data_IF_500223646428
#
_entry.id   IF_500223646428
#
_cell.length_a   1.000
_cell.length_b   1.000
_cell.length_c   1.000
_cell.angle_alpha   90.00
_cell.angle_beta   90.00
_cell.angle_gamma   90.00
#
_symmetry.space_group_name_H-M   'P 1'
#
loop_
_entity.id
_entity.type
_entity.pdbx_description
1 polymer ?
#
# COMPACT_ATOMS: atom_id res chain seq x y z
N UNK A 1 -5.52 2.13 19.16
CA UNK A 1 -6.79 1.71 19.61
C UNK A 1 -7.53 2.53 18.28
N UNK A 2 -9.06 2.12 18.23
CA UNK A 2 -9.86 3.09 17.42
C UNK A 2 -10.47 4.46 17.86
N UNK A 3 -10.22 5.24 16.70
CA UNK A 3 -10.63 6.59 17.28
C UNK A 3 -11.81 7.06 17.77
N UNK A 4 -13.30 6.06 18.02
CA UNK A 4 -14.11 6.08 18.01
C UNK A 4 -15.04 5.03 18.61
N UNK A 5 -16.04 5.53 19.52
CA UNK A 5 -16.49 4.05 20.90
C UNK A 5 -17.29 2.86 19.76
N UNK A 6 -17.63 3.58 18.72
CA UNK A 6 -18.43 2.77 17.92
C UNK A 6 -17.39 1.52 17.44
N UNK A 7 -16.27 2.04 16.89
CA UNK A 7 -15.34 0.93 16.35
C UNK A 7 -15.05 0.35 17.28
N UNK A 8 -14.90 1.05 18.56
CA UNK A 8 -14.24 -0.14 19.57
C UNK A 8 -15.21 -1.11 20.10
N UNK A 9 -16.61 -0.68 20.16
CA UNK A 9 -17.36 -1.87 20.12
C UNK A 9 -17.55 -3.35 18.86
N UNK A 10 -17.20 -2.80 17.66
CA UNK A 10 -17.05 -3.53 17.09
C UNK A 10 -16.00 -4.19 17.15
N UNK A 11 -15.58 -3.83 17.16
CA UNK A 11 -13.74 -4.32 17.40
C UNK A 11 -14.11 -5.77 18.70
N UNK A 12 -14.69 -5.22 19.63
CA UNK A 12 -14.44 -5.67 21.24
C UNK A 12 -15.67 -7.17 20.49
N UNK A 13 -16.93 -6.92 19.42
CA UNK A 13 -17.69 -7.75 19.23
C UNK A 13 -17.09 -8.88 18.11
N UNK A 14 -16.26 -8.88 17.40
CA UNK A 14 -15.43 -9.64 16.85
C UNK A 14 -15.27 -10.25 17.48
N UNK A 15 -13.75 -9.83 18.73
CA UNK A 15 -13.16 -10.87 19.82
C UNK A 15 -14.45 -11.77 20.16
N UNK A 16 -15.54 -10.85 20.59
CA UNK A 16 -16.38 -12.06 21.37
C UNK A 16 -16.87 -13.33 20.47
N UNK A 17 -17.59 -12.79 18.97
CA UNK A 17 -17.89 -13.49 18.01
C UNK A 17 -16.70 -14.39 17.88
N UNK A 18 -15.49 -14.81 17.58
CA UNK A 18 -14.71 -15.40 17.38
C UNK A 18 -14.69 -16.51 18.71
N UNK A 19 -14.54 -15.71 19.73
CA UNK A 19 -14.32 -16.64 21.06
C UNK A 19 -15.67 -17.35 20.98
N UNK A 20 -16.51 -16.91 21.06
CA UNK A 20 -18.03 -17.64 20.69
C UNK A 20 -17.86 -19.15 19.77
N UNK A 21 -17.53 -18.68 18.73
CA UNK A 21 -17.44 -19.45 17.79
C UNK A 21 -16.15 -20.51 17.57
N UNK A 22 -15.36 -20.60 18.24
CA UNK A 22 -14.61 -21.64 18.50
C UNK A 22 -14.64 -22.11 19.51
N UNK A 23 -15.33 -21.84 21.04
CA UNK A 23 -15.62 -22.51 22.10
C UNK A 23 -16.71 -23.87 21.45
N UNK A 24 -17.36 -23.31 20.68
CA UNK A 24 -19.13 -24.31 20.16
C UNK A 24 -17.88 -24.95 18.89
N UNK A 25 -17.23 -24.66 18.41
CA UNK A 25 -16.46 -25.26 17.30
C UNK A 25 -14.72 -25.22 17.03
N UNK A 26 -14.03 -25.80 17.93
CA UNK A 26 -12.87 -25.53 17.73
C UNK A 26 -12.20 -25.55 16.19
N UNK A 27 -11.18 -24.28 15.82
CA UNK A 27 -10.90 -24.77 14.79
C UNK A 27 -9.47 -25.06 14.70
N UNK A 28 -9.70 -26.41 14.40
CA UNK A 28 -8.05 -26.99 14.15
C UNK A 28 -7.50 -27.42 12.77
N UNK A 29 -7.93 -27.05 11.61
CA UNK A 29 -7.31 -26.84 10.58
C UNK A 29 -5.76 -26.60 10.70
N UNK A 30 -4.50 -27.08 9.83
CA UNK A 30 -3.24 -26.54 10.14
C UNK A 30 -3.05 -25.53 9.56
N UNK A 31 -1.82 -24.85 9.91
CA UNK A 31 -1.38 -23.57 9.74
C UNK A 31 -1.19 -23.50 8.80
N UNK A 32 -0.95 -21.91 7.89
CA UNK A 32 -0.65 -21.72 6.76
C UNK A 32 0.67 -21.06 6.49
N UNK A 33 1.61 -21.63 5.69
CA UNK A 33 2.93 -21.04 6.07
C UNK A 33 2.56 -19.71 4.49
N UNK A 34 2.90 -18.34 4.65
CA UNK A 34 2.40 -17.58 3.60
C UNK A 34 3.85 -17.63 2.76
N UNK A 35 4.83 -17.40 3.91
CA UNK A 35 6.16 -17.13 3.49
C UNK A 35 6.27 -15.63 2.55
N UNK A 36 7.24 -15.38 2.04
CA UNK A 36 6.99 -13.83 1.90
C UNK A 36 5.65 -13.05 1.51
N UNK A 37 5.04 -13.61 0.93
CA UNK A 37 3.68 -13.15 0.59
C UNK A 37 2.91 -12.44 1.94
N UNK A 38 3.35 -13.10 3.22
CA UNK A 38 2.54 -12.67 4.69
C UNK A 38 3.06 -11.33 4.94
N UNK A 39 4.54 -10.98 4.79
CA UNK A 39 4.62 -8.96 4.50
C UNK A 39 4.59 -8.65 2.91
N UNK A 40 3.75 -9.30 2.07
CA UNK A 40 3.88 -8.75 0.90
C UNK A 40 1.96 -8.27 0.38
N UNK A 41 1.97 -9.10 -0.28
CA UNK A 41 0.25 -9.20 -0.90
C UNK A 41 -0.52 -9.06 0.49
N UNK A 42 -0.50 -9.79 1.33
CA UNK A 42 -1.30 -9.73 2.50
C UNK A 42 -1.06 -8.58 3.49
N UNK A 43 -0.23 -7.58 3.27
CA UNK A 43 -0.51 -6.25 3.51
C UNK A 43 -0.81 -5.18 2.79
N UNK A 44 -1.54 -5.19 2.13
CA UNK A 44 -2.38 -5.01 0.77
C UNK A 44 -3.77 -4.82 1.28
N UNK A 45 -4.50 -3.57 0.99
CA UNK A 45 -5.96 -2.88 1.34
C UNK A 45 -6.96 -4.33 0.86
N UNK A 46 -6.51 -4.54 -0.54
CA UNK A 46 -7.55 -5.24 -1.27
C UNK A 46 -7.34 -6.85 -0.73
N UNK A 47 -6.45 -7.46 -0.28
CA UNK A 47 -6.44 -8.62 0.22
C UNK A 47 -6.72 -8.73 1.48
N UNK A 48 -6.26 -7.87 2.45
CA UNK A 48 -6.94 -7.88 4.18
C UNK A 48 -8.66 -7.73 4.10
N UNK A 49 -8.83 -6.90 3.26
CA UNK A 49 -10.60 -6.75 3.20
C UNK A 49 -10.99 -7.72 2.81
N UNK A 50 -10.19 -8.87 1.27
CA UNK A 50 -11.35 -9.91 1.65
C UNK A 50 -11.09 -11.02 2.54
N UNK A 51 -9.77 -11.19 2.89
CA UNK A 51 -9.70 -11.80 3.87
C UNK A 51 -10.59 -12.04 5.30
N UNK A 52 -10.68 -10.56 5.77
CA UNK A 52 -11.73 -10.00 7.13
C UNK A 52 -12.96 -10.67 6.49
N UNK A 53 -13.48 -10.53 5.18
CA UNK A 53 -14.92 -10.57 5.09
C UNK A 53 -15.24 -11.95 5.15
N UNK A 54 -13.95 -12.72 4.57
CA UNK A 54 -14.13 -14.42 4.72
C UNK A 54 -14.31 -14.96 6.33
N UNK A 55 -13.29 -14.06 6.81
CA UNK A 55 -13.68 -14.17 8.32
C UNK A 55 -15.44 -14.07 8.87
N UNK A 56 -16.23 -12.61 8.75
CA UNK A 56 -16.98 -12.37 8.88
C UNK A 56 -18.31 -13.14 8.17
N UNK A 57 -17.34 -14.15 7.08
CA UNK A 57 -18.70 -15.07 6.34
C UNK A 57 -18.75 -16.51 6.87
N UNK A 58 -17.34 -16.81 7.60
CA UNK A 58 -17.51 -17.87 8.51
C UNK A 58 -18.30 -17.88 10.15
N UNK A 59 -18.20 -16.21 10.83
CA UNK A 59 -19.05 -16.18 11.91
C UNK A 59 -20.58 -16.47 11.18
N UNK A 60 -20.95 -15.54 10.31
CA UNK A 60 -22.53 -15.89 9.86
C UNK A 60 -22.66 -17.40 9.19
N UNK A 61 -21.92 -18.40 9.12
CA UNK A 61 -22.00 -19.72 8.83
C UNK A 61 -22.25 -20.58 9.82
N UNK A 62 -21.83 -19.89 11.62
CA UNK A 62 -22.10 -20.06 12.48
C UNK A 62 -23.06 -19.36 13.54
N UNK A 63 -23.98 -19.12 12.41
CA UNK A 63 -25.53 -18.21 13.20
C UNK A 63 -25.19 -17.25 13.51
N UNK A 64 -23.95 -16.64 13.45
CA UNK A 64 -22.98 -15.29 14.20
C UNK A 64 -23.66 -14.26 13.24
N UNK A 65 -24.78 -13.42 13.33
CA UNK A 65 -24.74 -12.65 12.39
C UNK A 65 -23.67 -10.97 12.20
N UNK A 66 -22.73 -11.14 11.86
CA UNK A 66 -21.61 -10.51 12.34
C UNK A 66 -21.81 -9.80 10.54
N UNK A 67 -22.28 -8.49 10.35
CA UNK A 67 -22.48 -7.88 9.57
C UNK A 67 -20.84 -7.18 9.19
N UNK A 68 -20.47 -7.45 7.41
CA UNK A 68 -18.92 -7.22 6.94
C UNK A 68 -18.78 -5.27 6.84
N UNK A 69 -20.05 -4.80 6.56
CA UNK A 69 -19.97 -3.39 6.66
C UNK A 69 -19.83 -2.61 7.67
N UNK A 70 -19.70 -3.60 8.85
CA UNK A 70 -19.08 -2.71 10.41
C UNK A 70 -17.89 -2.27 10.21
N UNK A 71 -17.11 -3.07 9.50
CA UNK A 71 -15.83 -2.79 9.08
C UNK A 71 -15.28 -2.02 8.30
N UNK A 72 -15.69 -1.60 7.65
CA UNK A 72 -15.56 -0.38 6.28
C UNK A 72 -14.90 1.07 7.26
N UNK A 73 -15.59 1.49 8.38
CA UNK A 73 -15.07 2.19 8.90
C UNK A 73 -12.99 2.35 8.83
N UNK A 74 -13.17 0.98 9.70
CA UNK A 74 -11.27 0.35 9.83
C UNK A 74 -10.77 0.26 8.76
N UNK A 75 -11.52 -0.03 7.20
CA UNK A 75 -10.82 0.08 6.15
C UNK A 75 -10.53 1.36 6.15
N UNK A 76 -11.25 2.45 5.56
CA UNK A 76 -10.81 4.12 5.87
C UNK A 76 -10.04 4.67 6.61
N UNK A 77 -10.24 3.92 7.83
CA UNK A 77 -9.43 4.37 9.17
C UNK A 77 -7.62 4.40 9.27
N UNK A 78 -7.60 2.68 8.36
CA UNK A 78 -6.58 1.86 8.08
C UNK A 78 -5.88 2.00 7.02
N UNK A 79 -5.93 1.91 5.65
CA UNK A 79 -5.54 2.15 4.36
C UNK A 79 -6.27 3.51 3.92
N UNK A 80 -6.15 4.59 4.08
CA UNK A 80 -7.12 6.02 3.69
C UNK A 80 -6.40 5.92 2.17
N UNK A 81 -7.83 6.78 1.71
CA UNK A 81 -7.54 6.89 -0.02
C UNK A 81 -6.54 8.04 0.00
N UNK A 82 -5.63 7.87 -0.91
CA UNK A 82 -4.65 9.14 -0.98
C UNK A 82 -4.97 9.86 -2.17
N UNK A 83 -5.87 9.25 -3.33
CA UNK A 83 -6.38 9.72 -4.35
C UNK A 83 -6.76 8.77 -5.64
N UNK A 84 -7.41 9.41 -6.38
CA UNK A 84 -8.23 8.60 -7.56
C UNK A 84 -8.01 9.46 -9.12
N UNK A 85 -7.51 8.65 -10.33
CA UNK A 85 -7.69 9.58 -11.09
C UNK A 85 -7.65 8.54 -12.65
N UNK A 86 -8.72 9.00 -13.74
CA UNK A 86 -9.30 8.04 -14.92
C UNK A 86 -7.97 8.72 -15.80
N UNK A 87 -7.62 7.64 -16.99
CA UNK A 87 -7.16 8.38 -18.06
C UNK A 87 -7.03 6.98 -19.06
N UNK A 88 -7.53 7.10 -20.26
CA UNK A 88 -8.08 6.11 -21.52
C UNK A 88 -8.77 5.07 -20.76
N UNK A 89 -10.07 5.33 -19.92
CA UNK A 89 -10.94 4.68 -19.62
C UNK A 89 -10.36 4.05 -17.99
N UNK A 90 -9.35 3.87 -17.72
CA UNK A 90 -8.62 3.51 -16.73
C UNK A 90 -8.59 3.81 -15.71
N UNK A 91 -9.07 3.51 -14.46
CA UNK A 91 -9.18 4.22 -12.95
C UNK A 91 -7.91 3.37 -12.25
N UNK A 92 -7.47 4.54 -11.73
CA UNK A 92 -6.30 4.31 -11.07
C UNK A 92 -6.33 5.08 -9.58
N UNK A 93 -6.24 4.14 -8.33
CA UNK A 93 -6.32 4.63 -6.96
C UNK A 93 -5.58 4.30 -6.63
N UNK A 94 -5.52 5.55 -5.54
CA UNK A 94 -3.77 5.24 -4.37
C UNK A 94 -4.80 5.07 -2.94
N UNK A 95 -4.07 3.86 -2.37
CA UNK A 95 -4.43 3.65 -0.49
C UNK A 95 -3.26 3.73 0.21
N UNK A 96 -3.37 3.86 1.26
CA UNK A 96 -1.80 3.42 1.96
C UNK A 96 -2.22 1.67 2.22
N UNK A 97 -1.21 1.48 2.73
CA UNK A 97 -0.59 0.01 3.02
C UNK A 97 -0.03 0.06 4.20
N UNK A 98 0.17 -1.24 5.00
CA UNK A 98 0.86 -1.89 5.77
C UNK A 98 2.18 -1.79 5.70
N UNK A 99 2.94 -0.77 6.21
CA UNK A 99 3.88 -1.54 6.35
C UNK A 99 4.86 -1.75 7.61
N UNK A 100 5.25 -2.91 7.98
CA UNK A 100 5.88 -3.16 8.91
C UNK A 100 7.33 -2.65 9.42
N UNK A 101 6.89 -2.10 10.26
CA UNK A 101 8.81 -1.05 11.04
C UNK A 101 9.62 -1.74 11.54
N UNK A 102 10.57 -2.05 10.77
CA UNK A 102 11.90 -3.03 11.91
C UNK A 102 12.27 -2.34 13.02
N UNK A 103 12.53 -2.71 14.13
CA UNK A 103 12.97 -2.13 15.37
C UNK A 103 14.82 -2.73 15.34
N UNK A 104 15.46 -1.48 15.54
CA UNK A 104 16.88 -1.35 15.67
C UNK A 104 17.45 -1.73 16.76
N UNK A 105 18.50 -2.07 16.82
CA UNK A 105 19.44 -2.15 18.50
C UNK A 105 19.19 -1.62 19.22
N UNK A 106 19.33 -1.53 20.78
CA UNK A 106 19.27 -0.75 21.70
C UNK A 106 20.59 -0.09 21.66
N UNK A 107 20.24 1.21 21.66
CA UNK A 107 21.17 2.59 21.95
C UNK A 107 21.50 3.55 23.42
N UNK A 108 22.62 3.88 23.85
CA UNK A 108 22.54 4.30 24.78
C UNK A 108 22.21 5.87 24.73
N UNK A 109 21.04 5.82 25.57
CA UNK A 109 21.09 7.60 25.80
C UNK A 109 21.38 8.16 26.86
N UNK A 110 21.25 9.83 26.92
CA UNK A 110 21.93 10.32 27.79
C UNK A 110 20.85 9.76 28.95
N UNK A 111 19.80 9.39 29.06
CA UNK A 111 19.12 8.77 30.26
C UNK A 111 18.88 7.05 30.46
N UNK A 112 19.13 6.83 28.99
CA UNK A 112 19.19 4.83 29.27
C UNK A 112 19.70 4.34 28.35
N UNK A 113 18.87 3.31 27.58
CA UNK A 113 18.85 3.09 26.58
C UNK A 113 17.33 3.30 25.69
N UNK A 114 17.53 3.13 24.41
CA UNK A 114 16.24 3.14 24.09
C UNK A 114 16.25 2.72 23.11
N UNK A 115 15.39 1.66 22.04
CA UNK A 115 14.91 0.97 21.23
C UNK A 115 14.26 1.71 20.11
N UNK A 116 14.63 2.25 18.70
CA UNK A 116 14.18 2.87 18.06
C UNK A 116 13.44 1.94 16.85
N UNK A 117 12.43 2.60 15.88
CA UNK A 117 12.16 2.17 14.78
C UNK A 117 12.44 2.58 13.75
N UNK A 118 12.64 1.67 12.28
CA UNK A 118 13.23 2.23 11.13
C UNK A 118 11.74 2.30 10.50
N UNK A 119 11.18 3.98 10.79
CA UNK A 119 9.96 4.50 10.31
C UNK A 119 9.84 4.92 8.90
N UNK A 120 11.20 4.68 8.04
CA UNK A 120 11.25 5.35 7.07
C UNK A 120 10.90 4.78 6.08
N UNK A 121 10.32 3.90 6.01
CA UNK A 121 9.85 3.13 5.00
C UNK A 121 8.22 3.04 5.01
N UNK A 122 7.56 3.02 3.50
CA UNK A 122 6.09 3.27 3.93
C UNK A 122 5.66 2.23 2.53
N UNK A 123 4.51 1.93 2.49
CA UNK A 123 4.01 1.25 2.06
C UNK A 123 2.60 2.16 1.02
N UNK A 124 2.42 1.91 -0.16
CA UNK A 124 0.69 2.57 -0.91
C UNK A 124 0.09 0.94 -1.48
N UNK A 125 -0.87 0.80 -2.02
CA UNK A 125 -1.83 -0.18 -2.99
C UNK A 125 -1.87 0.54 -3.89
N UNK A 126 -1.41 0.44 -5.06
CA UNK A 126 -2.33 0.38 -6.62
C UNK A 126 -3.30 0.15 -6.82
N UNK A 127 -4.43 0.38 -7.31
CA UNK A 127 -5.90 -0.32 -7.73
C UNK A 127 -5.85 0.19 -8.78
N UNK A 128 -5.87 -0.81 -10.47
CA UNK A 128 -6.60 -0.55 -11.56
C UNK A 128 -7.99 -1.15 -12.01
N UNK A 129 -8.95 -0.33 -12.36
CA UNK A 129 -9.89 -0.96 -12.64
C UNK A 129 -9.80 -0.52 -14.97
N UNK A 130 -10.16 -1.46 -15.12
CA UNK A 130 -10.27 -1.59 -16.96
C UNK A 130 -9.30 -0.94 -17.51
N UNK A 131 -7.99 -1.15 -16.62
CA UNK A 131 -6.33 -1.13 -17.52
C UNK A 131 -6.65 -3.04 -18.16
N UNK A 132 -6.19 -3.23 -19.50
CA UNK A 132 -6.14 -4.22 -20.87
C UNK A 132 -4.46 -4.52 -20.03
N UNK A 133 -4.28 -6.41 -19.13
CA UNK A 133 -2.94 -6.81 -19.10
C UNK A 133 -1.97 -6.74 -19.95
N UNK A 134 -2.29 -6.74 -20.93
CA UNK A 134 -1.54 -7.03 -22.07
C UNK A 134 -1.07 -5.36 -23.07
N UNK A 135 -1.45 -4.70 -22.42
CA UNK A 135 -1.45 -3.33 -23.35
C UNK A 135 -0.93 -2.14 -22.59
N UNK A 136 -1.75 -2.43 -21.59
CA UNK A 136 -1.12 -1.38 -20.19
C UNK A 136 0.19 -1.59 -19.10
N UNK A 137 0.80 -1.06 -18.65
CA UNK A 137 1.89 -1.34 -17.77
C UNK A 137 1.94 0.32 -17.24
N UNK A 138 1.27 -0.20 -15.99
CA UNK A 138 1.34 1.54 -14.78
C UNK A 138 3.11 1.02 -14.31
N UNK A 139 3.33 2.15 -14.58
CA UNK A 139 4.69 2.42 -13.31
C UNK A 139 4.90 3.71 -12.48
N UNK A 140 5.61 3.32 -11.50
CA UNK A 140 5.82 4.02 -10.54
C UNK A 140 7.63 4.78 -10.85
N UNK A 141 7.93 5.72 -10.98
CA UNK A 141 9.08 6.67 -10.93
C UNK A 141 9.74 6.03 -12.11
N UNK A 142 9.14 5.25 -13.04
CA UNK A 142 9.91 4.65 -14.60
C UNK A 142 9.93 3.28 -13.93
N UNK A 143 9.68 2.96 -13.45
CA UNK A 143 9.51 0.90 -12.99
C UNK A 143 8.38 0.52 -12.88
N UNK A 144 8.34 -0.55 -14.03
CA UNK A 144 6.75 -1.12 -13.45
C UNK A 144 6.70 -1.73 -12.84
N UNK A 145 4.78 -1.31 -11.75
CA UNK A 145 4.62 -2.16 -10.65
C UNK A 145 4.06 -3.82 -11.07
N UNK A 146 4.60 -4.57 -10.62
CA UNK A 146 3.63 -5.47 -10.64
C UNK A 146 2.26 -6.09 -10.22
N UNK A 147 1.46 -5.98 -11.23
CA UNK A 147 0.01 -5.47 -11.23
C UNK A 147 -0.18 -7.32 -10.93
N UNK A 148 -1.31 -7.63 -9.99
CA UNK A 148 -1.37 -8.97 -9.84
C UNK A 148 -3.09 -8.73 -10.07
N UNK A 149 -3.78 -10.07 -11.14
CA UNK A 149 -5.24 -9.96 -11.27
C UNK A 149 -5.75 -10.19 -9.78
N UNK A 150 -7.33 -9.96 -9.53
CA UNK A 150 -8.10 -10.08 -8.62
C UNK A 150 -9.07 -10.97 -9.07
N UNK A 151 -9.93 -11.42 -8.44
CA UNK A 151 -11.39 -12.35 -8.68
C UNK A 151 -12.10 -11.37 -10.15
N UNK A 152 -12.04 -10.08 -9.65
CA UNK A 152 -12.53 -9.34 -10.69
C UNK A 152 -11.39 -9.34 -11.89
N UNK A 153 -11.86 -9.42 -13.13
CA UNK A 153 -11.16 -9.64 -14.28
C UNK A 153 -11.03 -8.21 -14.82
N UNK A 154 -11.27 -7.20 -14.58
CA UNK A 154 -11.43 -5.96 -14.83
C UNK A 154 -10.14 -5.15 -13.81
N UNK A 155 -10.00 -5.67 -12.63
CA UNK A 155 -9.11 -4.94 -11.42
C UNK A 155 -8.28 -5.63 -11.23
N UNK A 156 -7.09 -5.16 -10.98
CA UNK A 156 -5.82 -5.14 -10.50
C UNK A 156 -5.31 -4.16 -9.64
N UNK A 157 -3.46 -4.99 -8.45
CA UNK A 157 -3.55 -4.38 -7.62
C UNK A 157 -2.31 -5.15 -7.39
N UNK A 158 -1.38 -3.91 -6.97
CA UNK A 158 -0.21 -3.60 -7.09
C UNK A 158 0.71 -3.21 -5.44
N UNK A 159 1.50 -3.40 -5.03
CA UNK A 159 1.99 -2.76 -4.11
C UNK A 159 2.88 -1.75 -4.35
N UNK A 160 3.36 -0.89 -3.89
CA UNK A 160 4.82 0.05 -4.27
C UNK A 160 5.65 0.45 -2.55
N UNK A 161 6.68 -0.06 -2.39
CA UNK A 161 7.13 0.53 -1.19
C UNK A 161 8.54 1.48 -1.12
N UNK A 162 8.41 1.87 -0.73
CA UNK A 162 9.54 3.02 -0.96
C UNK A 162 9.85 4.39 0.54
N UNK A 163 10.80 4.82 0.19
CA UNK A 163 11.32 5.44 1.61
C UNK A 163 10.93 6.71 1.79
N UNK A 164 10.02 7.18 2.72
CA UNK A 164 9.10 7.94 2.74
C UNK A 164 10.17 8.86 3.61
N UNK A 165 11.02 9.15 4.12
CA UNK A 165 11.89 10.13 4.78
C UNK A 165 12.97 9.40 5.10
N UNK A 166 14.00 10.46 5.86
CA UNK A 166 15.49 9.75 6.46
C UNK A 166 15.23 10.34 7.87
N UNK A 167 15.37 9.40 8.76
CA UNK A 167 15.48 9.24 10.40
C UNK A 167 17.05 9.31 10.64
N UNK A 168 17.28 10.03 11.49
CA UNK A 168 18.67 9.74 12.43
C UNK A 168 19.31 8.33 12.44
N UNK A 169 17.89 7.50 12.81
CA UNK A 169 18.19 5.77 13.12
C UNK A 169 17.53 5.11 12.01
N UNK A 170 18.04 4.45 10.94
CA UNK A 170 17.77 3.55 10.06
C UNK A 170 18.34 2.32 9.54
N UNK A 171 18.08 1.21 9.34
CA UNK A 171 18.39 0.40 8.85
C UNK A 171 19.52 0.61 8.02
N UNK A 172 19.19 1.24 6.71
CA UNK A 172 19.90 1.73 5.14
C UNK A 172 20.17 3.10 5.20
N UNK A 173 21.08 3.71 5.98
CA UNK A 173 21.09 5.18 6.35
C UNK A 173 21.15 6.12 4.98
N UNK A 174 21.80 5.25 3.96
CA UNK A 174 22.46 5.97 2.65
C UNK A 174 21.86 5.83 1.32
N UNK A 175 20.62 5.48 1.52
CA UNK A 175 19.19 5.30 1.17
C UNK A 175 18.29 6.36 0.76
N UNK A 176 18.26 7.59 -0.18
CA UNK A 176 17.60 8.43 -0.09
C UNK A 176 15.91 8.24 -0.04
N UNK A 177 15.36 9.43 0.05
CA UNK A 177 14.17 9.24 0.07
C UNK A 177 13.26 9.38 -1.29
N UNK A 178 12.57 8.20 -1.35
CA UNK A 178 11.98 8.07 -2.83
C UNK A 178 10.51 9.00 -2.97
N UNK A 179 10.18 10.23 -3.38
CA UNK A 179 9.76 11.64 -3.72
C UNK A 179 9.95 12.25 -4.38
N UNK A 180 8.93 12.89 -5.02
CA UNK A 180 7.37 12.04 -5.42
C UNK A 180 7.83 11.09 -5.94
N UNK A 181 6.48 10.38 -5.64
CA UNK A 181 6.02 8.69 -6.39
C UNK A 181 4.81 9.32 -7.39
N UNK A 182 5.61 9.38 -8.78
CA UNK A 182 4.89 9.50 -9.40
C UNK A 182 4.45 8.13 -10.95
N UNK A 183 3.01 8.33 -10.93
CA UNK A 183 2.25 6.57 -11.28
C UNK A 183 1.81 7.20 -13.14
N UNK A 184 2.77 6.46 -13.68
CA UNK A 184 1.91 6.44 -15.04
C UNK A 184 1.94 5.15 -15.63
N UNK A 185 0.49 5.33 -16.76
CA UNK A 185 -0.22 4.51 -17.60
C UNK A 185 0.65 4.80 -18.73
N UNK A 186 1.13 3.13 -19.16
CA UNK A 186 1.88 3.06 -20.25
C UNK A 186 1.09 2.23 -21.33
N UNK A 187 0.86 2.94 -22.46
CA UNK A 187 0.46 2.36 -23.53
C UNK A 187 1.42 1.23 -24.22
N UNK A 188 1.85 -0.07 -24.07
CA UNK A 188 3.00 -0.41 -25.04
C UNK A 188 3.24 -0.36 -26.42
N UNK A 189 1.62 -0.67 -26.84
CA UNK A 189 1.32 -0.99 -28.44
C UNK A 189 2.36 0.69 -29.11
N UNK A 190 1.43 1.66 -28.42
CA UNK A 190 1.49 2.95 -28.87
C UNK A 190 3.28 3.55 -28.01
N UNK A 191 3.42 3.39 -27.26
CA UNK A 191 4.71 3.29 -26.43
C UNK A 191 4.98 5.00 -26.25
N UNK A 192 3.59 5.53 -25.52
CA UNK A 192 2.97 6.59 -24.68
C UNK A 192 2.42 6.81 -23.48
N UNK A 193 2.71 7.39 -22.63
CA UNK A 193 1.78 7.99 -21.38
C UNK A 193 0.70 7.73 -21.73
N UNK A 194 -0.51 7.30 -21.43
CA UNK A 194 -2.17 8.01 -21.40
C UNK A 194 -2.50 8.60 -20.01
N UNK A 195 -1.42 9.10 -19.22
CA UNK A 195 -1.98 9.83 -18.27
C UNK A 195 -1.33 8.97 -16.72
N UNK A 196 -1.20 9.78 -15.51
CA UNK A 196 -0.34 9.73 -14.37
C UNK A 196 -1.00 10.47 -13.46
N UNK A 197 -0.60 10.26 -12.13
CA UNK A 197 -0.95 11.04 -10.94
C UNK A 197 0.55 11.00 -10.10
N UNK A 198 0.14 12.03 -9.34
CA UNK A 198 1.50 12.10 -8.38
C UNK A 198 0.89 12.18 -6.96
N UNK A 199 1.45 11.59 -6.09
CA UNK A 199 1.55 11.65 -4.66
C UNK A 199 3.13 12.13 -4.25
N UNK A 200 2.68 13.29 -3.97
CA UNK A 200 4.03 13.91 -2.77
C UNK A 200 3.63 13.24 -1.05
N UNK A 201 4.96 12.42 -0.92
CA UNK A 201 4.86 12.17 0.42
C UNK A 201 5.11 12.99 1.30
N UNK A 202 5.50 14.22 1.37
CA UNK A 202 5.55 15.66 2.46
C UNK A 202 4.94 16.41 1.40
N UNK A 203 4.65 17.33 1.90
CA UNK A 203 3.99 18.54 1.71
C UNK A 203 4.52 19.28 0.13
N UNK A 204 4.41 19.62 -0.58
CA UNK A 204 5.14 19.73 -2.17
C UNK A 204 5.96 20.83 -2.14
N UNK A 205 5.54 21.84 -1.10
CA UNK A 205 6.89 22.83 -1.08
C UNK A 205 7.80 22.62 0.13
N UNK A 206 7.95 21.52 0.17
CA UNK A 206 8.80 21.19 1.24
C UNK A 206 8.77 21.54 2.55
N UNK A 207 7.74 22.16 3.06
CA UNK A 207 7.20 22.70 4.32
C UNK A 207 7.24 21.45 5.46
N UNK A 208 7.26 21.32 6.47
CA UNK A 208 6.81 21.16 7.85
C UNK A 208 5.42 22.26 8.23
N UNK A 209 4.46 21.62 8.51
CA UNK A 209 3.25 22.60 9.44
C UNK A 209 4.12 22.96 10.65
N UNK A 210 4.09 24.18 11.27
CA UNK A 210 4.71 24.30 12.23
C UNK A 210 3.32 24.09 13.81
N UNK A 211 1.80 23.92 13.32
CA UNK A 211 1.55 23.41 14.00
C UNK A 211 0.55 22.40 13.69
N UNK A 212 0.18 21.54 14.77
CA UNK A 212 -1.25 20.93 14.33
C UNK A 212 -2.56 21.00 13.93
N UNK A 213 -2.54 20.35 12.97
CA UNK A 213 -4.13 20.92 12.52
C UNK A 213 -5.04 20.98 13.35
N UNK A 214 -5.86 22.32 12.97
CA UNK A 214 -6.91 22.88 14.00
C UNK A 214 -8.10 21.84 14.24
N UNK A 215 -8.53 21.22 13.33
CA UNK A 215 -9.46 20.37 13.17
C UNK A 215 -9.46 19.42 12.39
N UNK A 216 -10.40 18.02 12.25
CA UNK A 216 -10.62 16.74 11.38
C UNK A 216 -10.50 17.75 9.59
N UNK A 217 -11.23 18.23 9.33
CA UNK A 217 -11.39 19.03 8.30
C UNK A 217 -9.67 19.59 7.24
N UNK A 218 -9.02 20.13 8.32
CA UNK A 218 -7.90 21.01 8.15
C UNK A 218 -6.74 20.02 8.17
N UNK A 219 -6.84 18.69 8.63
CA UNK A 219 -6.01 17.86 8.80
C UNK A 219 -6.42 17.08 6.98
N UNK A 220 -7.79 17.15 6.66
CA UNK A 220 -7.87 16.41 5.61
C UNK A 220 -7.81 17.04 4.57
N UNK A 221 -7.68 18.37 4.17
CA UNK A 221 -7.23 19.25 3.39
C UNK A 221 -6.01 19.04 3.42
N UNK A 222 -4.97 18.76 4.43
CA UNK A 222 -3.62 19.09 4.60
C UNK A 222 -3.00 17.52 3.45
N UNK A 223 -3.71 16.45 3.61
CA UNK A 223 -3.42 15.06 3.04
C UNK A 223 -4.17 14.89 1.76
N UNK A 224 -5.10 15.70 1.76
CA UNK A 224 -5.76 15.89 -0.38
C UNK A 224 -4.81 16.86 -1.03
N UNK A 225 -3.91 17.74 -0.61
CA UNK A 225 -2.68 18.24 -1.55
C UNK A 225 -1.66 17.54 -1.37
N UNK A 226 -1.66 16.36 -1.22
CA UNK A 226 -0.45 15.53 -1.66
C UNK A 226 -0.19 14.80 -2.83
N UNK A 227 -1.54 14.65 -3.05
CA UNK A 227 -2.04 14.24 -4.78
C UNK A 227 -2.52 15.10 -5.26
N UNK A 228 -1.57 14.43 -6.80
CA UNK A 228 -2.26 15.30 -8.44
C UNK A 228 -2.56 14.34 -8.97
N UNK A 229 -3.71 14.64 -9.68
CA UNK A 229 -4.70 13.90 -11.02
C UNK A 229 -3.95 14.15 -11.95
N UNK A 230 -2.89 14.73 -11.81
CA UNK A 230 -2.04 15.37 -13.47
C UNK A 230 -0.39 14.75 -13.28
N UNK A 231 0.12 14.69 -14.43
CA UNK A 231 1.38 14.54 -14.38
C UNK A 231 1.68 13.07 -15.09
N UNK A 232 2.30 13.78 -16.28
CA UNK A 232 2.85 12.01 -16.65
C UNK A 232 3.89 12.60 -18.34
N UNK A 233 4.77 11.29 -18.90
CA UNK A 233 5.82 11.75 -19.27
C UNK A 233 4.97 11.93 -20.72
N UNK A 234 5.15 13.27 -21.53
CA UNK A 234 4.57 13.30 -22.86
C UNK A 234 5.57 12.91 -24.11
N UNK A 235 5.44 12.81 -25.32
CA UNK A 235 6.00 11.67 -25.92
C UNK A 235 6.19 10.33 -26.25
N UNK A 236 6.87 9.83 -26.80
CA UNK A 236 7.39 8.45 -26.72
C UNK A 236 7.96 8.02 -25.10
N UNK A 237 7.69 7.08 -24.43
CA UNK A 237 8.60 6.61 -23.99
C UNK A 237 9.21 5.07 -24.39
N UNK A 238 10.21 4.60 -23.62
CA UNK A 238 11.04 3.50 -24.07
C UNK A 238 10.52 2.38 -23.49
N UNK A 239 9.45 1.63 -24.64
CA UNK A 239 9.08 0.19 -24.41
C UNK A 239 10.16 -0.86 -24.04
N UNK A 240 10.87 -0.99 -24.67
CA UNK A 240 11.88 -1.77 -24.29
C UNK A 240 13.19 -1.71 -23.01
N UNK A 241 13.13 -0.67 -22.42
CA UNK A 241 13.29 -0.17 -21.24
C UNK A 241 12.76 -0.70 -20.55
N UNK A 242 11.47 -0.73 -20.14
CA UNK A 242 10.10 -0.74 -19.61
C UNK A 242 10.16 -2.35 -19.61
N UNK A 243 10.18 -2.97 -20.35
CA UNK A 243 10.56 -4.42 -20.66
C UNK A 243 11.70 -5.39 -19.83
N UNK A 244 12.62 -4.60 -19.84
CA UNK A 244 13.84 -5.07 -19.53
C UNK A 244 13.56 -4.62 -17.80
N UNK A 245 12.94 -3.86 -17.33
CA UNK A 245 12.81 -3.68 -15.82
C UNK A 245 11.83 -4.50 -15.42
N UNK A 246 10.88 -4.98 -16.33
CA UNK A 246 10.42 -5.73 -16.11
C UNK A 246 10.51 -7.44 -15.58
N UNK A 247 11.73 -7.64 -16.91
CA UNK A 247 12.43 -8.85 -16.61
C UNK A 247 13.49 -9.23 -15.57
N UNK A 248 13.94 -7.55 -14.92
CA UNK A 248 15.01 -7.65 -13.94
C UNK A 248 14.22 -8.13 -12.89
N UNK A 249 13.24 -7.34 -12.48
CA UNK A 249 12.35 -7.56 -11.57
C UNK A 249 11.58 -8.96 -11.07
N UNK A 250 11.22 -9.22 -12.02
CA UNK A 250 10.64 -10.96 -12.16
C UNK A 250 12.01 -12.33 -11.59
N UNK A 251 13.05 -11.39 -11.76
CA UNK A 251 14.31 -12.28 -10.81
C UNK A 251 14.61 -12.00 -10.00
N UNK A 252 14.11 -11.10 -9.45
CA UNK A 252 13.83 -10.49 -7.73
C UNK A 252 13.45 -11.44 -6.53
N UNK A 253 14.20 -12.22 -5.53
CA UNK A 253 13.30 -12.58 -4.47
C UNK A 253 12.37 -12.49 -3.55
N UNK A 254 11.78 -10.86 -4.24
CA UNK A 254 10.91 -10.45 -3.59
C UNK A 254 9.20 -11.16 -3.00
N UNK A 255 8.34 -10.68 -2.10
CA UNK A 255 7.05 -11.27 -2.19
C UNK A 255 6.38 -10.41 -3.65
N UNK A 256 5.69 -11.16 -4.23
CA UNK A 256 4.75 -10.83 -5.51
C UNK A 256 3.89 -9.67 -5.20
N UNK A 257 3.84 -9.05 -6.28
CA UNK A 257 2.71 -8.16 -6.21
C UNK A 257 3.64 -6.75 -5.64
N UNK A 258 5.01 -6.59 -5.24
CA UNK A 258 5.33 -5.61 -4.68
C UNK A 258 6.93 -4.89 -4.96
N UNK A 259 6.29 -3.67 -5.77
CA UNK A 259 7.59 -3.22 -6.58
C UNK A 259 8.26 -2.06 -5.10
N UNK A 260 9.85 -2.88 -5.04
CA UNK A 260 10.65 -1.60 -3.55
C UNK A 260 11.52 -1.00 -4.26
N UNK A 261 10.91 0.10 -4.13
CA UNK A 261 11.85 1.14 -5.28
C UNK A 261 13.22 1.63 -4.32
N UNK A 262 13.45 0.90 -3.14
CA UNK A 262 15.09 0.95 -3.01
C UNK A 262 15.91 -0.17 -3.47
N UNK A 263 15.34 -1.05 -3.65
CA UNK A 263 15.77 -2.28 -4.35
C UNK A 263 15.71 -2.10 -5.48
N UNK A 264 15.51 -1.74 -6.55
CA UNK A 264 15.19 -1.75 -8.23
C UNK A 264 16.26 -0.44 -8.26
N UNK A 265 16.14 0.67 -7.52
CA UNK A 265 16.78 1.65 -7.94
C UNK A 265 18.81 1.22 -7.33
N UNK A 266 18.48 0.73 -6.80
CA UNK A 266 20.18 0.33 -5.90
C UNK A 266 20.68 -0.75 -6.20
N UNK A 267 20.05 -2.23 -5.84
CA UNK A 267 20.63 -3.52 -6.18
C UNK A 267 20.02 -3.75 -8.06
N UNK A 268 19.52 -3.50 -8.74
CA UNK A 268 18.74 -3.86 -10.11
C UNK A 268 19.12 -3.30 -11.22
N UNK A 269 20.26 -2.25 -10.71
CA UNK A 269 20.99 -1.17 -12.01
C UNK A 269 21.96 -1.68 -12.59
N UNK A 270 22.68 -2.67 -12.10
CA UNK A 270 23.57 -3.59 -12.92
C UNK A 270 23.41 -4.92 -13.19
#
# INVERSE_FOLDING_TARGET
MPPHYQMAMVQSLLVRALVARFWEQPLRAPLIRHGLNLHGRYLLPHYIIHDIADVCADLRAHDINFDTSWLDPFTEFRFPRIGTAVFDHVEIELRGAIEPWNTLGEESTGTGTARYVDSSVERIQVRTIGADRQRHVLTCNGYPVPMLATDNPDVQVGGVRYRAWQPPSALHPTITVDGPLRFELVDIATGTSRGGCTYHVSHPGGRSYDTPPVNAVEAESRRGRRFEATGFTPGRVDVADIREKQARQSTDVGAAGILDLRRVRTVLQN
#
